data_IF_200528527000
#
_entry.id   IF_200528527000
#
_cell.length_a   1.000
_cell.length_b   1.000
_cell.length_c   1.000
_cell.angle_alpha   90.00
_cell.angle_beta   90.00
_cell.angle_gamma   90.00
#
_symmetry.space_group_name_H-M   'P 1'
#
loop_
_entity.id
_entity.type
_entity.pdbx_description
1 polymer ?
#
# COMPACT_ATOMS: atom_id res chain seq x y z
N UNK A 1 -6.85 15.30 -15.62
CA UNK A 1 -7.28 15.18 -14.53
C UNK A 1 -8.37 15.81 -13.37
N UNK A 2 -9.02 14.58 -12.89
CA UNK A 2 -10.14 14.95 -11.85
C UNK A 2 -10.03 16.21 -10.76
N UNK A 3 -10.72 16.64 -10.76
CA UNK A 3 -10.82 17.90 -9.37
C UNK A 3 -11.26 17.31 -8.18
N UNK A 4 -11.00 17.93 -7.17
CA UNK A 4 -11.51 17.93 -5.64
C UNK A 4 -11.91 19.16 -5.29
N UNK A 5 -12.96 19.34 -5.10
CA UNK A 5 -13.17 20.76 -4.17
C UNK A 5 -13.23 20.56 -2.78
N UNK A 6 -12.51 21.12 -2.06
CA UNK A 6 -12.04 21.21 -0.36
C UNK A 6 -12.52 22.35 0.29
N UNK A 7 -13.59 22.61 0.87
CA UNK A 7 -13.67 23.96 1.83
C UNK A 7 -12.79 23.34 3.42
N UNK A 8 -11.87 24.50 3.58
CA UNK A 8 -11.24 24.35 4.75
C UNK A 8 -11.27 25.86 5.64
N UNK A 9 -10.86 25.33 7.16
CA UNK A 9 -11.13 26.36 7.83
C UNK A 9 -9.93 27.17 7.77
N UNK A 10 -10.02 28.75 8.20
CA UNK A 10 -9.28 29.48 7.56
C UNK A 10 -7.82 29.77 8.37
N UNK A 11 -7.60 28.62 9.62
CA UNK A 11 -6.49 28.36 10.31
C UNK A 11 -5.69 27.22 9.09
N UNK A 12 -6.75 26.49 8.78
CA UNK A 12 -5.82 25.23 7.69
C UNK A 12 -5.56 26.35 6.43
N UNK A 13 -6.33 26.83 6.05
CA UNK A 13 -5.94 27.49 4.65
C UNK A 13 -4.42 28.02 5.03
N UNK A 14 -4.65 28.90 5.97
CA UNK A 14 -3.50 29.51 6.24
C UNK A 14 -2.02 28.55 6.87
N UNK A 15 -2.19 27.71 7.26
CA UNK A 15 -1.03 27.24 7.44
C UNK A 15 -1.11 25.81 5.94
N UNK A 16 -1.42 25.93 5.43
CA UNK A 16 -1.48 25.45 3.72
C UNK A 16 -0.46 26.68 2.68
N UNK A 17 -0.66 27.51 3.16
CA UNK A 17 -0.07 28.81 2.31
C UNK A 17 1.08 28.89 2.63
N UNK A 18 1.41 28.58 3.98
CA UNK A 18 2.55 29.08 4.47
C UNK A 18 3.22 27.74 4.27
N UNK A 19 2.83 26.43 4.16
CA UNK A 19 3.76 25.35 3.23
C UNK A 19 4.24 25.41 1.65
N UNK A 20 3.45 26.43 1.47
CA UNK A 20 3.88 26.77 -0.18
C UNK A 20 4.79 27.66 -0.27
N UNK A 21 4.50 28.75 0.52
CA UNK A 21 5.09 30.48 1.03
C UNK A 21 6.68 29.77 1.26
N UNK A 22 7.24 28.79 1.68
CA UNK A 22 8.25 28.33 2.63
C UNK A 22 9.02 27.51 1.26
N UNK A 23 8.46 27.48 -0.17
CA UNK A 23 9.62 27.16 -1.26
C UNK A 23 9.25 26.14 -1.23
N UNK A 24 9.13 24.91 -0.63
CA UNK A 24 8.94 23.23 -0.26
C UNK A 24 7.62 22.86 -1.61
N UNK A 25 7.22 23.87 -2.13
CA UNK A 25 5.49 23.21 -2.59
C UNK A 25 5.61 24.24 -3.73
N UNK A 26 5.16 24.37 -5.28
CA UNK A 26 4.76 25.45 -6.29
C UNK A 26 3.11 25.48 -5.79
N UNK A 27 2.27 24.91 -5.56
CA UNK A 27 0.97 25.38 -5.67
C UNK A 27 0.12 24.08 -4.02
N UNK A 28 -1.01 24.93 -3.57
CA UNK A 28 -1.30 23.74 -2.90
C UNK A 28 -1.92 22.46 -3.19
N UNK A 29 -1.94 22.62 -4.55
CA UNK A 29 -2.57 21.31 -5.24
C UNK A 29 -1.12 20.04 -5.08
N UNK A 30 0.22 20.58 -5.08
CA UNK A 30 0.58 19.76 -5.14
C UNK A 30 1.44 19.80 -3.33
N UNK A 31 1.29 20.26 -2.42
CA UNK A 31 1.32 20.16 -1.13
C UNK A 31 -0.19 18.76 -0.88
N UNK A 32 -1.63 19.46 -1.25
CA UNK A 32 -2.30 17.86 -1.47
C UNK A 32 -1.49 16.89 -2.00
N UNK A 33 -1.32 16.67 -2.24
CA UNK A 33 -0.71 15.30 -3.37
C UNK A 33 0.23 14.49 -2.43
N UNK A 34 1.02 15.59 -2.28
CA UNK A 34 2.49 14.73 -1.20
C UNK A 34 1.48 14.13 0.23
N UNK A 35 0.38 15.23 0.72
CA UNK A 35 0.06 14.26 1.54
C UNK A 35 -0.79 13.54 1.40
N UNK A 36 -1.15 13.16 -0.21
CA UNK A 36 -1.81 11.88 -0.18
C UNK A 36 -0.88 10.31 -0.30
N UNK A 37 0.17 11.35 -0.62
CA UNK A 37 1.29 9.63 -0.72
C UNK A 37 1.37 9.75 0.67
N UNK A 38 2.03 10.79 1.73
CA UNK A 38 2.72 10.10 2.81
C UNK A 38 1.63 9.63 3.72
N UNK A 39 0.40 9.58 3.34
CA UNK A 39 -0.56 8.78 4.05
C UNK A 39 -0.73 7.44 3.34
N UNK A 40 -0.29 7.33 2.20
CA UNK A 40 -0.44 5.80 1.84
C UNK A 40 0.44 5.27 1.91
N UNK A 41 2.14 5.92 1.96
CA UNK A 41 3.18 5.15 2.40
C UNK A 41 2.55 4.80 4.21
N UNK A 42 2.10 5.64 4.96
CA UNK A 42 2.15 5.38 6.42
C UNK A 42 1.45 4.15 6.30
N UNK A 43 -0.30 4.03 5.55
CA UNK A 43 -1.09 3.33 5.81
C UNK A 43 -0.39 1.90 5.07
N UNK A 44 0.33 1.86 4.29
CA UNK A 44 1.52 0.59 3.72
C UNK A 44 2.48 -0.18 4.61
N UNK A 45 3.36 1.24 5.34
CA UNK A 45 3.63 1.10 6.34
C UNK A 45 3.05 0.15 7.62
N UNK A 46 2.25 0.52 8.49
CA UNK A 46 1.07 -0.25 9.45
C UNK A 46 0.55 -1.47 8.15
N UNK A 47 0.11 -1.69 7.00
CA UNK A 47 -0.13 -3.07 6.62
C UNK A 47 1.05 -3.73 6.54
N UNK A 48 2.13 -3.76 6.69
CA UNK A 48 3.11 -4.26 6.44
C UNK A 48 3.65 -4.78 8.18
N UNK A 49 4.03 -3.95 8.93
CA UNK A 49 3.90 -4.32 10.49
C UNK A 49 3.18 -5.26 10.53
N UNK A 50 1.82 -4.73 10.60
CA UNK A 50 0.78 -6.04 11.38
C UNK A 50 1.43 -7.63 10.27
N UNK A 51 1.39 -7.75 8.96
CA UNK A 51 2.04 -8.67 8.51
C UNK A 51 3.20 -9.69 8.93
N UNK A 52 4.06 -8.80 9.10
CA UNK A 52 4.96 -8.98 10.17
C UNK A 52 4.97 -9.85 11.50
N UNK A 53 4.27 -8.66 12.49
CA UNK A 53 3.58 -9.36 14.13
C UNK A 53 2.86 -10.47 13.38
N UNK A 54 2.15 -11.15 12.79
CA UNK A 54 0.97 -12.13 12.29
C UNK A 54 2.26 -13.32 11.89
N UNK A 55 3.48 -12.79 11.13
CA UNK A 55 4.79 -13.74 10.96
C UNK A 55 5.34 -14.22 12.47
N UNK A 56 5.48 -13.03 13.04
CA UNK A 56 6.58 -13.63 14.36
C UNK A 56 5.04 -14.12 15.19
N UNK A 57 3.95 -14.21 14.86
CA UNK A 57 3.18 -15.04 16.30
C UNK A 57 2.80 -16.32 15.26
N UNK A 58 3.71 -16.83 14.44
CA UNK A 58 3.11 -17.44 13.65
C UNK A 58 3.50 -19.21 13.58
N UNK A 59 4.39 -18.80 14.64
CA UNK A 59 5.25 -20.06 15.31
C UNK A 59 6.66 -20.05 14.95
N UNK A 60 7.46 -21.04 15.59
CA UNK A 60 9.27 -21.16 15.17
C UNK A 60 8.94 -21.26 14.42
N UNK A 61 10.28 -20.65 13.33
CA UNK A 61 10.83 -20.86 12.08
C UNK A 61 10.79 -21.91 12.09
N UNK A 62 11.20 -22.29 10.88
CA UNK A 62 12.07 -23.97 10.40
C UNK A 62 12.83 -23.38 9.26
N UNK A 63 14.20 -24.09 9.18
CA UNK A 63 15.41 -24.11 8.44
C UNK A 63 14.27 -24.39 7.11
N UNK A 64 14.10 -23.61 5.63
CA UNK A 64 13.94 -23.42 4.89
C UNK A 64 14.21 -24.65 3.87
N UNK A 65 13.98 -26.08 3.56
CA UNK A 65 14.14 -26.67 2.39
C UNK A 65 14.26 -26.66 1.00
N UNK A 66 14.75 -27.41 0.20
CA UNK A 66 14.53 -27.94 -1.17
C UNK A 66 13.16 -28.73 -1.40
N UNK A 67 13.08 -29.31 -0.54
CA UNK A 67 11.34 -29.72 -0.94
C UNK A 67 10.61 -28.86 -0.24
N UNK A 68 10.39 -28.17 0.53
CA UNK A 68 9.73 -26.95 1.03
C UNK A 68 9.41 -25.80 -0.47
N UNK A 69 10.52 -25.88 -0.65
CA UNK A 69 10.69 -25.00 -2.06
C UNK A 69 9.29 -25.27 -3.19
N UNK A 70 9.71 -27.10 -3.32
CA UNK A 70 8.97 -27.48 -4.58
C UNK A 70 8.11 -27.76 -4.17
N UNK A 71 7.60 -27.78 -3.21
CA UNK A 71 5.96 -27.83 -2.18
C UNK A 71 5.33 -27.10 -2.53
N UNK A 72 5.46 -25.80 -2.80
CA UNK A 72 5.25 -24.09 -2.70
C UNK A 72 4.90 -23.94 -3.83
N UNK A 73 6.23 -24.30 -4.96
CA UNK A 73 5.14 -24.53 -6.70
C UNK A 73 5.16 -25.33 -6.84
N UNK A 74 4.64 -26.45 -6.60
CA UNK A 74 3.42 -27.30 -7.22
C UNK A 74 2.38 -26.75 -6.36
N UNK A 75 1.82 -26.38 -5.23
CA UNK A 75 1.10 -25.76 -4.61
C UNK A 75 0.66 -24.26 -6.53
N UNK A 76 1.42 -23.65 -6.08
CA UNK A 76 1.59 -22.43 -6.89
C UNK A 76 0.81 -22.75 -8.70
N UNK A 77 1.21 -23.81 -9.45
CA UNK A 77 0.97 -24.44 -10.55
C UNK A 77 -0.40 -25.10 -10.66
N UNK A 78 -0.43 -25.62 -9.50
CA UNK A 78 -1.93 -26.08 -8.98
C UNK A 78 -2.74 -25.52 -9.12
N UNK A 79 -3.16 -23.97 -8.53
CA UNK A 79 -4.05 -22.99 -8.24
C UNK A 79 -4.06 -22.17 -9.61
N UNK A 80 -3.16 -21.92 -10.40
CA UNK A 80 -2.79 -21.69 -11.66
C UNK A 80 -3.33 -22.18 -12.81
N UNK A 81 -3.16 -23.45 -12.91
CA UNK A 81 -3.99 -24.77 -13.43
C UNK A 81 -5.61 -24.75 -13.63
N UNK A 82 -6.35 -24.27 -12.14
CA UNK A 82 -7.43 -24.99 -11.65
C UNK A 82 -8.20 -23.40 -12.18
N UNK A 83 -7.00 -22.33 -12.08
CA UNK A 83 -7.75 -20.89 -12.51
C UNK A 83 -7.98 -20.95 -14.06
N UNK A 84 -7.38 -21.55 -14.83
CA UNK A 84 -7.41 -21.56 -16.74
C UNK A 84 -8.82 -22.71 -16.85
N UNK A 85 -9.20 -23.74 -15.97
CA UNK A 85 -9.97 -24.05 -16.33
C UNK A 85 -11.50 -24.12 -15.68
N UNK A 86 -11.64 -22.95 -14.60
CA UNK A 86 -12.84 -21.89 -14.43
C UNK A 86 -13.08 -20.99 -15.56
N UNK A 87 -12.62 -20.27 -16.62
CA UNK A 87 -12.56 -19.23 -17.46
C UNK A 87 -13.82 -19.30 -19.00
N UNK A 88 -13.78 -20.51 -19.01
CA UNK A 88 -14.26 -21.46 -20.17
C UNK A 88 -16.01 -21.57 -20.05
N UNK A 89 -16.52 -21.27 -19.18
CA UNK A 89 -18.14 -21.48 -18.81
C UNK A 89 -18.49 -19.64 -18.71
N UNK A 90 -19.20 -19.07 -19.50
CA UNK A 90 -19.65 -17.77 -19.88
C UNK A 90 -19.77 -17.28 -20.58
#
# INVERSE_FOLDING_TARGET
MKSINISLPDEMRSYVEEQVAQGSYSTVSEYFRELIRLDQKRKAQESLEILLLEGLESGDATQMTDTDWEDIRQVVRSRLGKHSQGNGQG
#
